data_IF_235222754233
#
_entry.id   IF_235222754233
#
_cell.length_a   1.000
_cell.length_b   1.000
_cell.length_c   1.000
_cell.angle_alpha   90.00
_cell.angle_beta   90.00
_cell.angle_gamma   90.00
#
_symmetry.space_group_name_H-M   'P 1'
#
loop_
_entity.id
_entity.type
_entity.pdbx_description
1 polymer ?
#
# COMPACT_ATOMS: atom_id res chain seq x y z
N UNK A 1 0.21 -25.53 -39.13
CA UNK A 1 1.15 -25.19 -39.87
C UNK A 1 1.53 -23.67 -39.93
N UNK A 2 2.46 -23.40 -39.94
CA UNK A 2 3.12 -21.48 -39.80
C UNK A 2 2.65 -21.01 -41.34
N UNK A 3 2.83 -22.05 -42.34
CA UNK A 3 1.70 -21.06 -43.61
C UNK A 3 0.40 -20.80 -43.26
N UNK A 4 -0.26 -21.87 -43.18
CA UNK A 4 -1.76 -21.78 -42.52
C UNK A 4 -1.72 -20.35 -41.58
N UNK A 5 -1.04 -19.50 -40.68
CA UNK A 5 -1.07 -18.77 -40.10
C UNK A 5 -0.95 -17.80 -40.93
N UNK A 6 0.31 -17.44 -41.50
CA UNK A 6 1.21 -16.81 -42.58
C UNK A 6 -0.43 -15.94 -43.76
N UNK A 7 -0.83 -16.96 -43.74
CA UNK A 7 -2.29 -17.04 -44.94
C UNK A 7 -3.07 -16.09 -44.68
N UNK A 8 -3.33 -16.70 -43.44
CA UNK A 8 -4.62 -15.93 -42.25
C UNK A 8 -4.06 -14.41 -41.92
N UNK A 9 -2.95 -14.39 -41.86
CA UNK A 9 -2.21 -12.55 -41.22
C UNK A 9 -2.69 -11.84 -42.94
N UNK A 10 -2.11 -12.09 -43.59
CA UNK A 10 -1.91 -12.15 -45.10
C UNK A 10 -3.31 -11.47 -45.53
N UNK A 11 -4.38 -12.55 -45.39
CA UNK A 11 -5.57 -11.86 -45.45
C UNK A 11 -6.42 -11.48 -44.89
N UNK A 12 -6.55 -10.90 -43.43
CA UNK A 12 -6.57 -9.65 -42.71
C UNK A 12 -6.27 -8.98 -42.51
N UNK A 13 -4.72 -8.98 -42.79
CA UNK A 13 -3.75 -7.83 -43.11
C UNK A 13 -3.59 -6.54 -44.47
N UNK A 14 -4.42 -7.58 -45.11
CA UNK A 14 -4.04 -7.16 -46.47
C UNK A 14 -2.33 -6.91 -47.46
N UNK A 15 -2.10 -7.74 -47.33
CA UNK A 15 -0.46 -7.63 -47.59
C UNK A 15 -0.24 -9.14 -48.06
N UNK A 16 0.23 -9.21 -49.58
CA UNK A 16 0.67 -10.21 -49.89
C UNK A 16 2.41 -10.36 -50.05
N UNK A 17 3.12 -9.92 -49.42
CA UNK A 17 4.54 -9.96 -49.08
C UNK A 17 4.89 -11.47 -48.24
N UNK A 18 5.48 -12.41 -48.03
CA UNK A 18 5.97 -13.23 -47.36
C UNK A 18 6.57 -12.58 -46.28
N UNK A 19 6.08 -13.18 -45.46
CA UNK A 19 6.19 -13.32 -43.83
C UNK A 19 7.42 -14.18 -43.14
N UNK A 20 8.32 -13.44 -43.16
CA UNK A 20 9.66 -13.73 -42.20
C UNK A 20 9.51 -14.31 -40.54
N UNK A 21 9.64 -15.46 -40.21
CA UNK A 21 9.14 -15.83 -38.70
C UNK A 21 10.54 -15.43 -38.50
N UNK A 22 10.51 -14.77 -36.88
CA UNK A 22 9.51 -14.70 -36.32
C UNK A 22 8.47 -13.22 -36.31
N UNK A 23 9.50 -12.31 -37.12
CA UNK A 23 9.63 -10.58 -37.05
C UNK A 23 8.62 -10.24 -37.79
N UNK A 24 8.59 -11.20 -39.35
CA UNK A 24 7.23 -10.01 -39.90
C UNK A 24 6.26 -10.84 -39.32
N UNK A 25 5.88 -11.86 -39.16
CA UNK A 25 4.63 -11.79 -38.64
C UNK A 25 4.18 -10.70 -37.52
N UNK A 26 4.96 -10.92 -36.77
CA UNK A 26 4.76 -9.93 -35.50
C UNK A 26 4.14 -8.22 -36.24
N UNK A 27 5.21 -7.84 -37.00
CA UNK A 27 4.76 -6.66 -37.68
C UNK A 27 3.59 -6.80 -38.71
N UNK A 28 3.24 -8.08 -39.47
CA UNK A 28 2.06 -8.10 -40.03
C UNK A 28 1.19 -8.39 -39.12
N UNK A 29 0.95 -8.52 -37.78
CA UNK A 29 -0.30 -8.78 -37.08
C UNK A 29 -0.65 -7.18 -36.54
N UNK A 30 0.44 -6.51 -36.37
CA UNK A 30 0.53 -5.37 -36.10
C UNK A 30 -0.33 -3.90 -36.79
N UNK A 31 -0.20 -4.78 -38.26
CA UNK A 31 -0.50 -4.06 -39.12
C UNK A 31 -2.20 -4.47 -39.55
N UNK A 32 -2.84 -5.54 -39.08
CA UNK A 32 -3.92 -5.61 -38.75
C UNK A 32 -5.19 -4.82 -38.15
N UNK A 33 -6.24 -4.15 -38.59
CA UNK A 33 -6.69 -2.81 -38.02
C UNK A 33 -7.42 -3.60 -37.04
N UNK A 34 -7.33 -2.65 -35.49
CA UNK A 34 -7.78 -3.72 -34.85
C UNK A 34 -7.03 -4.60 -34.06
N UNK A 35 -5.79 -4.94 -34.27
CA UNK A 35 -4.53 -6.01 -33.51
C UNK A 35 -4.13 -5.07 -32.34
N UNK A 36 -4.10 -5.37 -31.15
CA UNK A 36 -3.61 -4.98 -29.83
C UNK A 36 -2.49 -4.63 -30.19
N UNK A 37 -1.79 -3.19 -29.87
CA UNK A 37 -0.87 -3.13 -29.97
C UNK A 37 0.14 -3.78 -28.71
N UNK A 38 1.76 -4.16 -29.15
CA UNK A 38 2.42 -4.65 -28.37
C UNK A 38 2.84 -3.47 -27.08
N UNK A 39 2.52 -3.91 -25.50
CA UNK A 39 2.99 -3.12 -24.99
C UNK A 39 3.38 -3.69 -23.59
N UNK A 40 4.17 -2.71 -23.06
CA UNK A 40 4.97 -3.26 -22.05
C UNK A 40 3.82 -1.63 -20.46
N UNK A 41 3.07 -2.39 -19.58
CA UNK A 41 2.37 -2.07 -18.59
C UNK A 41 3.26 -1.89 -17.30
N UNK A 42 3.78 -0.91 -16.87
CA UNK A 42 4.72 -0.40 -15.49
C UNK A 42 3.36 0.38 -14.43
N UNK A 43 3.99 -0.44 -13.05
CA UNK A 43 3.40 0.62 -12.40
C UNK A 43 4.49 0.58 -11.58
N UNK A 44 5.25 2.14 -10.69
CA UNK A 44 5.90 2.57 -10.50
C UNK A 44 5.29 3.86 -9.37
N UNK A 45 6.34 4.64 -9.14
CA UNK A 45 5.96 5.92 -8.37
C UNK A 45 5.34 7.20 -9.32
N UNK A 46 4.34 7.71 -9.06
CA UNK A 46 3.96 8.88 -10.08
C UNK A 46 4.95 9.85 -10.12
N UNK A 47 4.66 10.48 -11.85
CA UNK A 47 6.23 11.16 -11.85
C UNK A 47 7.29 10.65 -12.50
N UNK A 48 7.51 9.25 -12.24
CA UNK A 48 8.15 8.33 -12.40
C UNK A 48 8.83 8.39 -13.94
N UNK A 49 9.85 8.67 -14.65
CA UNK A 49 10.44 8.28 -15.88
C UNK A 49 10.71 7.07 -16.31
N UNK A 50 9.83 6.31 -16.99
CA UNK A 50 9.83 4.82 -16.97
C UNK A 50 10.38 4.37 -18.69
N UNK A 51 11.61 4.15 -18.80
CA UNK A 51 12.49 4.01 -19.94
C UNK A 51 12.56 1.92 -20.61
N UNK A 52 11.57 2.03 -21.59
CA UNK A 52 12.15 0.09 -22.27
C UNK A 52 12.82 0.10 -23.23
N UNK A 53 14.22 -0.82 -22.93
CA UNK A 53 15.31 -0.61 -24.22
C UNK A 53 15.62 -2.52 -24.69
N UNK A 54 15.72 -2.27 -25.64
CA UNK A 54 16.20 -3.63 -26.56
C UNK A 54 17.00 -3.66 -27.43
N UNK A 55 18.79 -3.82 -27.28
CA UNK A 55 19.40 -3.62 -28.07
C UNK A 55 19.53 -2.12 -28.07
N UNK A 56 19.08 -1.16 -29.73
CA UNK A 56 19.49 -0.20 -29.62
C UNK A 56 18.08 0.79 -29.58
N UNK A 57 16.67 -0.11 -29.54
CA UNK A 57 15.94 0.52 -29.46
C UNK A 57 15.54 0.81 -27.93
N UNK A 58 14.29 2.45 -28.06
CA UNK A 58 14.30 2.62 -26.92
C UNK A 58 13.23 3.49 -27.11
N UNK A 59 12.12 3.02 -25.72
CA UNK A 59 10.88 3.63 -25.67
C UNK A 59 10.64 4.05 -24.01
N UNK A 60 10.32 5.23 -24.49
CA UNK A 60 9.77 5.92 -22.60
C UNK A 60 8.50 6.72 -22.56
N UNK A 61 8.38 6.31 -21.26
CA UNK A 61 6.95 7.19 -20.83
C UNK A 61 7.29 8.21 -19.44
N UNK A 62 6.47 8.23 -18.88
CA UNK A 62 6.13 9.15 -17.38
C UNK A 62 5.04 8.59 -16.98
N UNK A 63 5.04 7.97 -15.51
CA UNK A 63 4.13 7.46 -14.87
C UNK A 63 2.87 8.76 -14.29
N UNK A 64 1.74 8.13 -14.50
CA UNK A 64 0.56 8.99 -13.70
C UNK A 64 0.62 9.60 -12.63
N UNK A 65 -0.63 9.95 -12.31
CA UNK A 65 -0.61 10.13 -10.84
C UNK A 65 -0.77 9.34 -9.81
N UNK A 66 -1.37 7.97 -10.49
CA UNK A 66 -1.60 6.56 -9.99
C UNK A 66 -0.67 5.70 -10.09
N UNK A 67 0.82 6.06 -10.63
CA UNK A 67 1.82 5.51 -10.92
C UNK A 67 1.89 4.47 -12.29
N UNK A 68 1.07 4.66 -12.86
CA UNK A 68 0.64 4.06 -14.08
C UNK A 68 1.57 3.96 -15.27
N UNK A 69 2.21 3.44 -16.17
CA UNK A 69 2.84 4.39 -17.49
C UNK A 69 2.37 3.03 -18.45
N UNK A 70 1.70 3.14 -19.37
CA UNK A 70 2.27 1.89 -20.72
C UNK A 70 3.02 2.68 -21.71
N UNK A 71 3.73 1.59 -22.03
CA UNK A 71 5.30 1.75 -23.26
C UNK A 71 4.74 0.95 -24.25
N UNK A 72 3.94 1.37 -25.57
CA UNK A 72 3.72 0.77 -26.98
C UNK A 72 4.93 0.37 -27.24
N UNK A 73 5.24 -1.01 -27.64
CA UNK A 73 6.86 -1.11 -28.24
C UNK A 73 6.29 -1.82 -29.55
N UNK A 74 7.57 -1.98 -30.51
CA UNK A 74 7.21 -2.42 -31.56
C UNK A 74 7.63 -4.04 -31.56
N UNK A 75 8.13 -4.73 -31.16
CA UNK A 75 8.90 -5.97 -31.26
C UNK A 75 8.81 -6.90 -29.87
N UNK A 76 8.21 -8.49 -29.88
CA UNK A 76 7.86 -9.17 -28.60
C UNK A 76 10.12 -9.65 -28.57
N UNK A 77 9.43 -10.19 -27.39
CA UNK A 77 11.01 -10.38 -26.06
C UNK A 77 11.33 -9.95 -25.30
N UNK A 78 12.60 -9.81 -24.38
CA UNK A 78 13.09 -9.55 -23.28
C UNK A 78 13.33 -7.89 -23.77
N UNK A 79 12.39 -7.42 -22.84
CA UNK A 79 13.17 -5.86 -22.63
C UNK A 79 13.41 -5.42 -21.48
N UNK A 80 14.54 -4.86 -21.31
CA UNK A 80 15.14 -4.09 -20.09
C UNK A 80 14.34 -2.71 -19.27
N UNK A 81 13.70 -3.01 -18.97
CA UNK A 81 12.54 -1.81 -18.18
C UNK A 81 13.08 -0.93 -16.56
N UNK A 82 13.66 0.20 -16.63
CA UNK A 82 13.98 0.90 -15.89
C UNK A 82 12.73 2.21 -15.43
N UNK A 83 12.53 2.12 -14.18
CA UNK A 83 12.28 2.90 -13.76
C UNK A 83 12.74 4.11 -12.99
N UNK A 84 12.35 5.32 -13.07
CA UNK A 84 13.56 6.56 -12.49
C UNK A 84 12.63 7.90 -12.00
N UNK A 85 13.09 8.10 -10.55
CA UNK A 85 12.56 9.25 -9.95
C UNK A 85 14.43 10.12 -9.95
N UNK A 86 14.13 11.32 -9.17
CA UNK A 86 15.14 12.04 -8.69
C UNK A 86 15.84 11.48 -7.86
N UNK A 87 15.07 10.32 -6.97
CA UNK A 87 16.22 9.54 -5.92
C UNK A 87 16.10 8.54 -5.58
N UNK A 88 15.36 7.61 -6.92
CA UNK A 88 15.53 6.35 -7.10
C UNK A 88 15.81 5.36 -8.25
N UNK A 89 15.94 4.75 -8.77
CA UNK A 89 15.63 4.31 -9.82
C UNK A 89 15.86 2.48 -9.37
N UNK A 90 15.03 1.89 -10.20
CA UNK A 90 14.68 0.07 -10.67
C UNK A 90 14.76 -0.10 -11.98
N UNK A 91 15.42 -1.56 -12.21
CA UNK A 91 15.54 -1.81 -13.22
C UNK A 91 15.02 -3.29 -13.28
N UNK A 92 14.20 -3.77 -13.95
CA UNK A 92 13.99 -5.23 -14.06
C UNK A 92 13.74 -5.57 -15.79
N UNK A 93 14.24 -6.98 -16.24
CA UNK A 93 13.75 -7.48 -17.54
C UNK A 93 11.80 -8.11 -17.82
N UNK A 94 11.47 -8.01 -18.79
CA UNK A 94 10.22 -7.94 -19.21
C UNK A 94 10.37 -8.49 -20.10
N UNK A 95 9.19 -9.74 -20.57
CA UNK A 95 9.15 -10.17 -21.98
C UNK A 95 7.72 -9.87 -22.40
N UNK A 96 7.69 -9.04 -23.27
CA UNK A 96 6.86 -8.06 -23.88
C UNK A 96 5.14 -9.34 -24.43
N UNK A 97 4.33 -8.64 -24.11
CA UNK A 97 3.47 -9.27 -24.19
C UNK A 97 2.72 -10.14 -23.23
N UNK A 98 3.32 -10.47 -22.12
CA UNK A 98 3.09 -11.03 -20.99
C UNK A 98 3.12 -10.73 -19.85
N UNK A 99 3.55 -9.63 -19.43
CA UNK A 99 3.84 -9.53 -18.07
C UNK A 99 3.58 -7.74 -17.75
N UNK A 100 2.78 -7.12 -16.80
CA UNK A 100 2.90 -6.27 -16.04
C UNK A 100 4.12 -6.13 -14.97
N UNK A 101 4.95 -5.09 -15.35
CA UNK A 101 6.05 -4.79 -14.38
C UNK A 101 5.87 -4.04 -13.32
N UNK A 102 5.72 -4.40 -12.12
CA UNK A 102 5.49 -3.68 -11.06
C UNK A 102 7.07 -3.10 -10.22
N UNK A 103 7.69 -1.94 -10.73
CA UNK A 103 8.61 -1.25 -10.23
C UNK A 103 8.29 -0.35 -9.42
N UNK A 104 7.63 -0.89 -8.20
CA UNK A 104 6.94 0.07 -6.85
C UNK A 104 8.31 0.80 -6.45
N UNK A 105 8.81 2.71 -7.01
CA UNK A 105 9.59 2.86 -6.32
C UNK A 105 9.36 3.13 -4.15
N UNK A 106 10.14 2.65 -3.77
CA UNK A 106 9.79 3.29 -2.15
C UNK A 106 10.68 4.89 -2.11
N UNK A 107 9.98 6.07 -1.95
CA UNK A 107 11.17 7.39 -1.58
C UNK A 107 11.67 7.09 -0.21
N UNK A 108 12.61 7.62 0.20
CA UNK A 108 13.31 7.69 1.25
C UNK A 108 12.14 8.30 2.49
N UNK A 109 11.67 9.10 1.90
CA UNK A 109 10.94 10.34 2.43
C UNK A 109 9.68 9.87 2.55
N UNK A 110 9.24 9.40 3.76
CA UNK A 110 7.93 8.88 4.31
C UNK A 110 6.45 9.29 3.65
N UNK A 111 6.43 10.76 3.74
CA UNK A 111 5.50 11.30 3.06
C UNK A 111 5.29 11.71 1.43
N UNK A 112 6.40 11.50 0.96
CA UNK A 112 6.40 11.14 -0.84
C UNK A 112 5.71 9.92 -1.56
N UNK A 113 5.07 9.22 -0.39
CA UNK A 113 5.04 7.72 -0.71
C UNK A 113 3.71 7.68 -1.07
N UNK A 114 2.69 6.67 -2.14
CA UNK A 114 1.58 6.15 -1.76
C UNK A 114 1.15 5.58 -0.87
N UNK A 115 -0.26 5.19 -0.96
CA UNK A 115 -0.50 3.98 0.29
C UNK A 115 -0.45 2.96 -0.34
N UNK A 116 -0.78 2.79 -1.70
CA UNK A 116 -0.41 1.20 -1.94
C UNK A 116 0.69 1.56 -1.85
N UNK A 117 2.24 2.19 -2.35
CA UNK A 117 3.89 2.47 -1.74
C UNK A 117 3.94 1.71 -0.35
N UNK A 118 3.44 2.21 0.49
CA UNK A 118 3.58 2.12 1.88
C UNK A 118 3.35 0.53 2.08
N UNK A 119 1.84 0.45 2.00
CA UNK A 119 1.23 -0.73 2.12
C UNK A 119 2.18 -2.05 1.31
N UNK A 120 2.66 -1.95 -0.02
CA UNK A 120 3.60 -2.90 -0.33
C UNK A 120 4.52 -3.22 0.59
N UNK A 121 5.59 -1.85 1.27
CA UNK A 121 6.49 -2.00 1.91
C UNK A 121 5.86 -2.28 2.74
N UNK A 122 5.35 -2.23 3.56
CA UNK A 122 4.54 -3.34 4.89
C UNK A 122 4.72 -4.34 5.04
N UNK A 123 4.40 -5.07 3.65
CA UNK A 123 4.03 -6.85 3.23
C UNK A 123 4.93 -7.10 2.69
N UNK A 124 5.78 -6.60 2.29
CA UNK A 124 7.07 -7.13 1.64
C UNK A 124 8.28 -6.91 2.47
N UNK A 125 8.12 -6.42 3.84
CA UNK A 125 8.82 -6.42 4.91
C UNK A 125 10.28 -5.86 4.38
N UNK A 126 9.71 -4.86 3.32
CA UNK A 126 10.88 -3.36 2.71
C UNK A 126 10.90 -2.17 3.33
N UNK A 127 10.29 -2.09 4.31
CA UNK A 127 10.18 -0.74 4.93
C UNK A 127 11.71 0.05 5.12
N UNK A 128 11.55 1.33 4.93
CA UNK A 128 13.33 2.52 4.68
C UNK A 128 13.40 2.01 6.00
N UNK A 129 14.39 2.13 6.72
CA UNK A 129 15.34 2.78 7.56
C UNK A 129 15.17 4.11 7.94
N UNK A 130 14.89 5.00 7.03
CA UNK A 130 14.97 6.50 6.98
C UNK A 130 13.34 7.07 7.09
N UNK A 131 12.57 5.99 7.11
CA UNK A 131 11.07 6.53 7.65
C UNK A 131 11.22 6.15 9.42
N UNK A 132 10.95 7.14 9.47
CA UNK A 132 11.06 7.05 11.14
C UNK A 132 9.62 7.50 11.84
N UNK A 133 9.47 7.09 13.41
CA UNK A 133 8.46 7.36 14.65
C UNK A 133 8.60 8.92 13.77
N UNK A 134 7.02 9.39 14.14
CA UNK A 134 7.25 10.71 13.61
C UNK A 134 6.73 11.32 12.17
N UNK A 135 7.10 10.50 11.31
CA UNK A 135 7.15 11.63 9.79
C UNK A 135 5.35 10.43 9.83
N UNK A 136 5.26 11.42 8.79
CA UNK A 136 3.81 11.98 8.55
C UNK A 136 3.35 11.27 6.83
N UNK A 137 2.18 11.03 6.47
CA UNK A 137 1.69 11.17 5.19
C UNK A 137 0.06 11.58 5.40
N UNK A 138 0.05 12.16 4.00
CA UNK A 138 -1.45 12.38 3.77
C UNK A 138 -2.14 11.17 3.67
N UNK A 139 -3.72 11.12 4.30
CA UNK A 139 -4.74 10.22 4.14
C UNK A 139 -5.85 11.06 3.83
N UNK A 140 -6.54 10.54 2.42
CA UNK A 140 -7.93 11.09 2.17
C UNK A 140 -9.14 10.75 3.15
N UNK A 141 -9.87 10.87 3.80
CA UNK A 141 -11.07 10.22 4.85
C UNK A 141 -12.26 11.01 4.29
N UNK A 142 -13.40 10.08 4.01
CA UNK A 142 -14.59 11.23 3.72
C UNK A 142 -14.52 12.26 3.25
N UNK A 143 -14.01 12.74 2.06
CA UNK A 143 -13.47 13.86 1.25
C UNK A 143 -12.55 15.29 2.56
N UNK A 144 -11.99 14.55 3.48
CA UNK A 144 -11.15 15.14 4.16
C UNK A 144 -9.87 14.47 4.23
N UNK A 145 -8.13 15.62 4.04
CA UNK A 145 -7.16 14.96 4.25
C UNK A 145 -6.97 14.73 5.62
N UNK A 146 -6.38 14.02 5.94
CA UNK A 146 -5.67 13.98 7.38
C UNK A 146 -4.12 13.59 7.69
N UNK A 147 -3.22 14.07 8.29
CA UNK A 147 -2.13 13.78 8.35
C UNK A 147 -1.85 12.15 9.39
N UNK A 148 -1.15 11.27 8.57
CA UNK A 148 -1.11 10.19 9.75
C UNK A 148 0.24 9.49 9.45
N UNK A 149 0.35 9.58 11.27
CA UNK A 149 1.62 9.74 11.99
C UNK A 149 1.82 8.20 12.25
N UNK A 150 3.66 7.86 11.54
CA UNK A 150 4.21 6.66 12.01
C UNK A 150 4.17 6.23 14.01
N UNK A 151 3.64 6.08 14.40
CA UNK A 151 3.90 5.84 16.08
C UNK A 151 4.67 4.82 17.07
N UNK A 152 4.86 3.52 15.67
CA UNK A 152 5.31 2.75 16.52
C UNK A 152 6.02 1.90 14.81
N UNK A 153 7.45 1.57 14.93
CA UNK A 153 8.34 0.13 14.23
C UNK A 153 8.25 -0.85 15.07
N UNK A 154 8.06 -2.24 14.66
CA UNK A 154 8.07 -3.28 14.72
C UNK A 154 7.13 -3.29 16.31
N UNK A 155 6.59 -2.61 16.62
CA UNK A 155 6.02 -2.64 18.12
C UNK A 155 4.93 -3.59 18.52
N UNK A 156 3.57 -3.72 17.82
CA UNK A 156 2.68 -4.39 17.65
C UNK A 156 2.70 -5.74 17.33
N UNK A 157 2.29 -6.69 18.31
CA UNK A 157 2.71 -8.47 17.40
C UNK A 157 1.22 -8.42 16.43
N UNK A 158 1.31 -9.28 15.14
CA UNK A 158 0.14 -9.70 14.63
C UNK A 158 -0.33 -10.87 15.35
N UNK A 159 -2.34 -10.47 15.07
CA UNK A 159 -2.90 -11.90 15.46
C UNK A 159 -3.00 -13.01 15.42
N UNK A 160 -2.36 -13.03 14.08
CA UNK A 160 -1.94 -14.66 13.31
C UNK A 160 -0.55 -14.64 13.86
N UNK A 161 0.03 -14.48 14.56
CA UNK A 161 1.25 -15.15 15.34
C UNK A 161 2.34 -15.05 14.02
N UNK A 162 2.50 -14.16 13.01
CA UNK A 162 2.98 -13.82 11.91
C UNK A 162 4.10 -13.12 12.22
N UNK A 163 4.36 -12.63 13.46
CA UNK A 163 5.19 -11.63 13.72
C UNK A 163 4.93 -10.07 14.19
N UNK A 164 5.55 -8.87 13.77
CA UNK A 164 5.42 -7.64 14.19
C UNK A 164 5.09 -7.02 13.31
N UNK A 165 3.97 -6.28 13.22
CA UNK A 165 3.68 -4.93 12.58
C UNK A 165 5.10 -4.30 12.15
N UNK A 166 5.36 -3.98 11.11
CA UNK A 166 6.30 -3.53 11.01
C UNK A 166 5.73 -1.69 11.21
N UNK A 167 5.08 -1.56 10.74
CA UNK A 167 4.63 0.29 10.86
C UNK A 167 3.00 0.35 11.81
N UNK A 168 2.88 0.83 12.76
CA UNK A 168 1.74 1.42 13.17
C UNK A 168 1.35 2.64 13.09
N UNK A 169 0.30 2.76 12.68
CA UNK A 169 0.17 4.77 12.63
C UNK A 169 -0.94 4.78 13.24
N UNK A 170 -1.13 6.38 13.31
CA UNK A 170 -2.13 7.27 13.96
C UNK A 170 -2.31 8.70 13.55
N UNK A 171 -3.87 8.57 13.19
CA UNK A 171 -4.30 10.32 12.52
C UNK A 171 -3.26 11.24 13.80
N UNK A 172 -2.61 12.26 13.08
CA UNK A 172 -2.38 13.53 13.73
C UNK A 172 -3.06 14.28 14.79
N UNK A 173 -4.36 13.98 14.07
CA UNK A 173 -5.59 14.84 14.93
C UNK A 173 -6.51 14.29 15.11
N UNK A 174 -7.35 14.70 15.61
CA UNK A 174 -9.11 13.79 15.74
C UNK A 174 -9.74 13.69 14.47
N UNK A 175 -10.28 12.66 14.38
CA UNK A 175 -11.32 12.52 13.64
C UNK A 175 -12.75 13.16 13.35
N UNK A 176 -13.20 14.28 13.14
CA UNK A 176 -13.93 15.31 12.84
C UNK A 176 -15.34 14.88 13.41
N UNK A 177 -15.88 13.56 13.68
CA UNK A 177 -17.15 13.40 13.95
C UNK A 177 -16.68 12.22 15.09
N UNK A 178 -17.71 12.65 16.19
CA UNK A 178 -17.66 12.05 17.52
C UNK A 178 -19.18 10.98 17.51
N UNK A 179 -18.12 9.88 17.87
CA UNK A 179 -18.96 8.66 18.95
C UNK A 179 -18.90 8.85 20.08
N UNK A 180 -19.94 8.13 20.61
CA UNK A 180 -20.26 7.76 21.78
C UNK A 180 -19.21 6.80 22.14
N UNK A 181 -18.72 6.57 23.20
CA UNK A 181 -17.53 5.18 23.91
C UNK A 181 -18.48 3.92 24.12
N UNK A 182 -19.40 4.09 25.14
CA UNK A 182 -20.30 3.26 25.65
C UNK A 182 -22.11 3.53 25.16
N UNK A 183 -22.79 2.54 25.37
CA UNK A 183 -24.11 3.18 25.78
C UNK A 183 -24.30 3.38 27.08
N UNK A 184 -23.75 3.02 27.67
CA UNK A 184 -23.69 3.76 29.37
C UNK A 184 -22.44 4.77 29.76
N UNK A 185 -22.94 5.70 30.48
CA UNK A 185 -21.61 6.71 30.94
C UNK A 185 -20.80 5.81 32.02
N UNK A 186 -20.14 5.07 31.19
CA UNK A 186 -19.15 3.91 32.45
C UNK A 186 -18.39 3.31 31.43
N UNK A 187 -17.40 2.57 32.07
CA UNK A 187 -16.63 1.89 31.49
C UNK A 187 -16.28 0.36 31.84
N UNK A 188 -17.37 0.07 32.45
CA UNK A 188 -17.62 -1.61 32.44
C UNK A 188 -17.62 -2.68 31.25
N UNK A 189 -18.38 -2.21 30.23
CA UNK A 189 -17.64 -2.63 28.68
C UNK A 189 -16.48 -3.36 29.01
N UNK A 190 -15.66 -2.66 28.69
CA UNK A 190 -14.19 -2.56 28.88
C UNK A 190 -13.94 -2.00 27.10
N UNK A 191 -12.18 -2.03 26.55
CA UNK A 191 -12.04 -2.18 25.54
C UNK A 191 -12.76 -3.14 24.72
N UNK A 192 -12.90 -4.86 25.01
CA UNK A 192 -13.36 -5.45 23.99
C UNK A 192 -15.02 -5.23 23.29
N UNK A 193 -15.94 -4.85 24.75
CA UNK A 193 -16.76 -4.71 24.45
C UNK A 193 -17.48 -3.13 24.34
N UNK A 194 -17.21 -2.33 23.56
CA UNK A 194 -17.20 -0.84 23.80
C UNK A 194 -18.04 -0.62 22.23
N UNK A 195 -18.74 0.31 22.34
CA UNK A 195 -19.26 0.74 20.87
C UNK A 195 -18.34 1.09 19.89
N UNK A 196 -17.34 1.67 20.44
CA UNK A 196 -16.47 2.51 19.29
C UNK A 196 -15.85 1.27 18.85
N UNK A 197 -15.73 0.36 19.10
CA UNK A 197 -14.81 -0.81 18.47
C UNK A 197 -16.15 -1.57 18.16
N UNK A 198 -16.60 -1.88 18.30
CA UNK A 198 -17.75 -2.91 17.74
C UNK A 198 -19.08 -2.43 17.03
N UNK A 199 -19.35 -1.40 16.86
CA UNK A 199 -20.33 -1.00 16.28
C UNK A 199 -20.23 0.05 15.44
N UNK A 200 -19.94 1.14 16.14
CA UNK A 200 -20.18 2.60 15.65
C UNK A 200 -18.60 3.11 15.46
N UNK A 201 -17.77 3.99 16.18
CA UNK A 201 -16.97 4.67 15.05
C UNK A 201 -15.69 4.06 13.66
N UNK A 202 -15.41 2.84 14.46
CA UNK A 202 -13.93 1.84 13.69
C UNK A 202 -15.16 1.18 12.64
N UNK A 203 -16.11 0.38 13.01
CA UNK A 203 -17.17 0.07 11.23
C UNK A 203 -17.26 1.38 10.29
N UNK A 204 -17.57 2.57 10.68
CA UNK A 204 -18.10 3.58 10.64
C UNK A 204 -17.00 4.22 9.51
N UNK A 205 -15.62 4.38 10.18
CA UNK A 205 -14.60 4.84 9.31
C UNK A 205 -14.30 3.99 8.58
N UNK A 206 -14.00 2.89 8.90
CA UNK A 206 -13.76 1.91 7.64
C UNK A 206 -14.40 2.06 6.14
N UNK A 207 -15.62 2.39 6.73
CA UNK A 207 -16.73 2.48 4.94
C UNK A 207 -15.97 4.08 4.22
N UNK A 208 -15.37 4.59 5.19
CA UNK A 208 -15.20 6.01 4.53
C UNK A 208 -13.50 6.25 4.09
N UNK A 209 -12.66 5.29 4.45
CA UNK A 209 -11.18 5.02 4.60
C UNK A 209 -10.99 4.72 2.93
N UNK A 210 -9.72 4.60 2.45
CA UNK A 210 -9.75 4.28 1.18
C UNK A 210 -9.78 2.87 0.83
N UNK A 211 -10.33 2.11 -0.19
CA UNK A 211 -10.45 0.80 0.04
C UNK A 211 -9.48 -0.10 0.18
N UNK A 212 -8.50 0.01 -0.63
CA UNK A 212 -6.86 -0.31 -0.34
C UNK A 212 -6.25 -0.29 0.72
N UNK A 213 -6.58 0.37 1.78
CA UNK A 213 -6.23 0.75 2.67
C UNK A 213 -6.28 0.40 3.51
N UNK A 214 -8.19 -0.35 3.51
CA UNK A 214 -9.07 -0.97 4.65
C UNK A 214 -8.64 -2.33 4.25
N UNK A 215 -7.90 -2.75 3.27
CA UNK A 215 -8.49 -4.01 2.85
C UNK A 215 -6.84 -4.79 3.08
N UNK A 216 -5.70 -3.92 3.32
CA UNK A 216 -4.45 -3.97 3.93
C UNK A 216 -4.34 -3.93 5.41
N UNK A 217 -5.34 -3.35 5.84
CA UNK A 217 -4.92 -3.50 7.74
C UNK A 217 -4.78 -4.61 7.96
N UNK A 218 -3.65 -5.20 8.56
CA UNK A 218 -3.58 -6.37 9.23
C UNK A 218 -3.99 -6.10 10.91
N UNK A 219 -5.07 -7.30 11.50
CA UNK A 219 -5.19 -7.32 13.16
C UNK A 219 -3.70 -7.40 14.06
N UNK A 220 -3.58 -6.91 14.51
CA UNK A 220 -2.55 -6.73 15.91
C UNK A 220 -3.34 -7.44 17.02
N UNK A 221 -2.47 -8.27 18.31
CA UNK A 221 -3.06 -8.53 18.97
C UNK A 221 -3.23 -7.24 20.40
N UNK A 222 -4.18 -7.02 20.74
CA UNK A 222 -4.63 -5.92 22.01
C UNK A 222 -4.97 -6.34 23.33
N UNK A 223 -4.17 -5.93 24.11
CA UNK A 223 -4.53 -6.26 25.42
C UNK A 223 -5.15 -5.15 26.37
N UNK A 224 -6.15 -5.10 27.22
CA UNK A 224 -6.53 -4.02 27.90
C UNK A 224 -7.07 -4.99 29.15
N UNK A 225 -8.10 -4.07 29.95
CA UNK A 225 -8.56 -4.06 30.99
C UNK A 225 -9.57 -4.74 30.52
N UNK A 226 -10.84 -5.56 30.98
CA UNK A 226 -11.99 -5.81 31.18
C UNK A 226 -13.05 -4.90 31.52
N UNK A 227 -12.52 -3.71 31.94
CA UNK A 227 -13.35 -2.30 32.49
C UNK A 227 -13.76 -3.02 34.11
N UNK A 228 -15.12 -1.80 34.38
CA UNK A 228 -15.00 -1.81 35.60
C UNK A 228 -14.29 -2.12 36.60
N UNK A 229 -12.89 -1.46 36.84
CA UNK A 229 -12.04 -1.42 37.49
C UNK A 229 -11.62 -3.18 38.34
N UNK A 230 -12.17 -3.77 36.92
CA UNK A 230 -11.18 -5.29 36.63
C UNK A 230 -9.84 -5.15 36.27
N UNK A 231 -9.30 -5.70 37.53
CA UNK A 231 -7.49 -5.84 36.98
C UNK A 231 -7.13 -7.03 35.85
N UNK A 232 -8.50 -7.97 35.75
CA UNK A 232 -8.30 -8.88 34.62
C UNK A 232 -8.07 -8.27 33.12
N UNK A 233 -7.17 -8.83 32.56
CA UNK A 233 -6.93 -9.01 30.95
C UNK A 233 -7.56 -9.36 29.93
N UNK A 234 -8.24 -8.46 29.57
CA UNK A 234 -8.87 -9.15 27.72
C UNK A 234 -8.01 -9.07 26.94
N UNK A 235 -7.58 -10.09 25.74
CA UNK A 235 -7.33 -9.85 24.69
C UNK A 235 -7.86 -9.82 23.40
N UNK A 236 -7.83 -8.71 22.64
CA UNK A 236 -8.77 -8.37 21.31
C UNK A 236 -7.55 -8.62 19.95
N UNK A 237 -8.20 -8.79 19.06
CA UNK A 237 -7.59 -8.72 17.49
C UNK A 237 -8.29 -7.59 16.85
N UNK A 238 -7.55 -6.45 16.92
CA UNK A 238 -7.90 -5.16 16.33
C UNK A 238 -7.40 -4.81 15.11
N UNK A 239 -7.87 -4.50 13.60
CA UNK A 239 -6.95 -3.38 12.73
C UNK A 239 -7.29 -2.15 13.20
N UNK A 240 -8.22 -1.52 14.02
CA UNK A 240 -8.08 -0.16 14.25
C UNK A 240 -8.75 -0.36 15.60
N UNK A 241 -7.81 0.89 16.84
CA UNK A 241 -7.51 0.75 18.30
C UNK A 241 -7.60 1.58 18.55
N UNK A 242 -7.89 1.89 20.23
CA UNK A 242 -7.51 3.20 20.94
C UNK A 242 -6.60 2.59 21.68
N UNK A 243 -5.07 3.71 21.75
CA UNK A 243 -4.43 3.34 23.32
C UNK A 243 -4.55 3.48 24.24
N UNK A 244 -4.22 2.48 24.95
CA UNK A 244 -4.28 2.47 26.31
C UNK A 244 -3.40 3.72 26.77
N UNK A 245 -4.09 3.83 28.46
CA UNK A 245 -2.80 5.02 28.94
C UNK A 245 -1.56 4.22 29.11
N UNK A 246 -0.83 3.64 28.91
CA UNK A 246 0.45 3.00 29.22
C UNK A 246 1.00 3.18 27.91
N UNK A 247 0.33 2.79 26.97
CA UNK A 247 0.82 2.48 25.88
C UNK A 247 0.87 4.09 25.17
N UNK A 248 0.28 5.27 25.52
CA UNK A 248 0.62 6.76 25.81
C UNK A 248 1.57 7.38 26.70
N UNK A 249 1.43 6.70 28.42
CA UNK A 249 2.27 7.39 29.39
C UNK A 249 3.31 7.12 29.38
N UNK A 250 3.43 5.58 29.46
CA UNK A 250 4.80 4.41 29.99
C UNK A 250 4.65 4.46 31.08
N UNK A 251 3.32 4.97 32.07
CA UNK A 251 3.12 4.58 33.66
C UNK A 251 1.70 3.96 33.60
N UNK A 252 1.52 4.07 34.90
CA UNK A 252 0.39 3.29 34.98
C UNK A 252 -0.23 3.90 36.56
N UNK A 253 -1.48 4.96 36.43
CA UNK A 253 -2.30 5.56 36.91
C UNK A 253 -3.83 4.91 37.61
N UNK A 254 -4.10 4.88 35.85
CA UNK A 254 -5.41 4.22 35.78
C UNK A 254 -5.76 2.94 35.16
N UNK A 255 -4.23 2.42 34.33
CA UNK A 255 -4.26 0.79 34.02
C UNK A 255 -3.32 -0.21 34.43
N UNK A 256 -3.53 -1.58 34.47
CA UNK A 256 -3.14 -2.46 34.63
C UNK A 256 -2.17 -2.95 34.35
N UNK A 257 -1.26 -3.89 34.47
CA UNK A 257 0.23 -4.49 34.37
C UNK A 257 -0.57 -5.38 32.99
N UNK A 258 0.18 -5.29 31.91
CA UNK A 258 -0.27 -6.17 31.20
C UNK A 258 -0.90 -5.30 29.78
N UNK A 259 -1.30 -4.36 30.21
CA UNK A 259 -2.14 -3.54 28.91
C UNK A 259 -1.21 -2.88 27.60
N UNK A 260 0.08 -3.79 27.47
CA UNK A 260 1.08 -3.22 26.45
C UNK A 260 2.30 -2.70 26.97
N UNK A 261 2.64 -1.59 25.96
CA UNK A 261 3.99 -0.79 26.33
C UNK A 261 3.90 0.68 25.51
N UNK A 262 4.53 1.20 26.21
CA UNK A 262 4.77 2.48 25.76
C UNK A 262 5.34 2.64 24.24
N UNK A 263 4.52 3.45 23.18
CA UNK A 263 4.43 3.13 21.61
C UNK A 263 5.94 4.35 21.64
N UNK A 264 6.77 4.28 20.75
CA UNK A 264 8.27 5.17 20.72
C UNK A 264 7.82 6.78 20.63
N UNK A 265 6.67 6.81 19.74
CA UNK A 265 6.59 8.52 19.41
C UNK A 265 5.78 9.22 20.67
N UNK A 266 4.91 8.76 21.80
CA UNK A 266 4.65 8.89 22.80
C UNK A 266 6.27 9.10 23.89
N UNK A 267 7.38 8.39 23.56
CA UNK A 267 8.15 8.84 24.61
C UNK A 267 8.43 10.16 24.50
N UNK A 268 8.28 10.88 23.54
CA UNK A 268 8.66 12.68 23.66
C UNK A 268 7.35 12.94 23.91
N UNK A 269 7.42 13.70 25.33
CA UNK A 269 6.54 14.55 25.98
C UNK A 269 5.49 15.67 25.33
N UNK A 270 5.96 16.11 24.16
CA UNK A 270 5.45 16.92 23.88
C UNK A 270 4.16 16.47 22.72
N UNK A 271 4.13 14.90 22.18
CA UNK A 271 3.43 13.87 21.46
C UNK A 271 1.91 13.50 22.56
N UNK A 272 2.56 13.97 23.94
CA UNK A 272 1.04 13.66 24.70
C UNK A 272 0.09 14.13 24.92
N UNK A 273 0.43 15.40 24.33
CA UNK A 273 -0.62 16.34 24.73
C UNK A 273 -1.21 16.73 23.19
N UNK A 274 -1.83 16.14 22.84
CA UNK A 274 -2.52 16.11 21.52
C UNK A 274 -4.30 15.49 22.07
#
# INVERSE_FOLDING_TARGET
DLTAVADAIRTKGGTSAQLAFPDGFVSAVQAIKGAPDLQIVVTTSAGATVTATKGNKTVSGTADASGNCTLIVDEVGTWTVTAATASTTKTADVVVGTANVDLAMIDPVFGNNSWATIIKACQEKQVPNTWNVGDSCNMTINNKTYAIDIIGKNHDDYADGSGKAPLTFQMHTTYATQYKMNGAEDNSCGWKNCLVRTSNAFPALKKVMPAEVVAALKAVTKKTTAGGASSAIDTTEDTLFLLSEIEVQGTRTYSYAGEGTQYEYYKTAANRKK
#
